data_IF_792707004730
#
_entry.id   IF_792707004730
#
_cell.length_a   1.000
_cell.length_b   1.000
_cell.length_c   1.000
_cell.angle_alpha   90.00
_cell.angle_beta   90.00
_cell.angle_gamma   90.00
#
_symmetry.space_group_name_H-M   'P 1'
#
loop_
_entity.id
_entity.type
_entity.pdbx_description
1 polymer ?
#
# COMPACT_ATOMS: atom_id res chain seq x y z
N UNK A 1 5.64 2.51 3.72
CA UNK A 1 4.65 3.39 3.64
C UNK A 1 4.03 3.69 5.61
N UNK A 2 3.63 2.88 5.62
CA UNK A 2 2.85 2.40 7.09
C UNK A 2 4.00 3.29 7.96
N UNK A 3 5.59 2.48 8.44
CA UNK A 3 6.07 2.87 9.35
C UNK A 3 6.44 4.07 9.38
N UNK A 4 6.50 4.39 7.79
CA UNK A 4 7.26 5.81 7.63
C UNK A 4 5.89 7.16 7.81
N UNK A 5 4.66 6.71 8.11
CA UNK A 5 3.83 7.38 8.58
C UNK A 5 3.92 7.09 10.42
N UNK A 6 4.72 6.57 11.10
CA UNK A 6 4.68 6.28 12.29
C UNK A 6 3.47 5.20 12.87
N UNK A 7 2.79 4.34 12.14
CA UNK A 7 1.55 3.98 12.29
C UNK A 7 2.05 2.13 12.62
N UNK A 8 1.10 1.66 13.73
CA UNK A 8 1.36 0.09 13.90
C UNK A 8 0.00 -0.04 13.24
N UNK A 9 0.27 -1.74 12.60
CA UNK A 9 -0.95 -2.16 11.80
C UNK A 9 -2.60 -1.89 12.76
N UNK A 10 -2.69 -1.82 13.43
CA UNK A 10 -4.13 -1.66 14.41
C UNK A 10 -3.98 -0.09 14.00
N UNK A 11 -3.26 0.82 14.48
CA UNK A 11 -3.75 2.38 13.88
C UNK A 11 -4.10 2.55 12.42
N UNK A 12 -3.44 1.78 11.82
CA UNK A 12 -3.35 2.16 9.98
C UNK A 12 -4.96 1.36 9.81
N UNK A 13 -5.16 -0.21 10.31
CA UNK A 13 -6.37 -0.36 10.51
C UNK A 13 -7.47 0.29 10.60
N UNK A 14 -8.01 0.75 11.47
CA UNK A 14 -8.68 1.63 12.46
C UNK A 14 -8.77 3.14 11.66
N UNK A 15 -7.54 3.52 10.60
CA UNK A 15 -8.15 4.80 10.02
C UNK A 15 -8.45 4.21 8.84
N UNK A 16 -8.42 2.93 8.31
CA UNK A 16 -9.09 2.85 6.87
C UNK A 16 -10.51 2.06 7.12
N UNK A 17 -11.09 1.58 8.80
CA UNK A 17 -12.00 0.88 8.68
C UNK A 17 -11.94 -0.16 8.05
N UNK A 18 -10.64 -1.24 9.03
CA UNK A 18 -10.61 -2.28 8.62
C UNK A 18 -10.06 -3.06 9.24
N UNK A 19 -9.69 -4.54 9.48
CA UNK A 19 -9.31 -5.17 10.34
C UNK A 19 -7.79 -5.21 10.40
N UNK A 20 -7.00 -5.37 11.37
CA UNK A 20 -5.57 -5.37 11.51
C UNK A 20 -4.98 -6.82 10.74
N UNK A 21 -5.71 -7.92 10.24
CA UNK A 21 -5.42 -9.06 9.83
C UNK A 21 -5.30 -8.76 8.44
N UNK A 22 -6.02 -8.33 8.08
CA UNK A 22 -6.17 -7.72 6.71
C UNK A 22 -4.77 -7.06 6.19
N UNK A 23 -4.20 -5.92 7.02
CA UNK A 23 -2.57 -4.67 7.32
C UNK A 23 -2.42 -6.15 6.96
N UNK A 24 -2.10 -7.09 7.83
CA UNK A 24 -0.96 -7.97 8.18
C UNK A 24 -0.71 -8.47 6.43
N UNK A 25 -2.02 -9.16 5.84
CA UNK A 25 -1.68 -10.22 4.98
C UNK A 25 -1.11 -8.65 3.88
N UNK A 26 -1.83 -7.90 3.88
CA UNK A 26 -1.37 -7.14 2.65
C UNK A 26 0.64 -6.94 3.17
N UNK A 27 0.41 -7.07 3.97
CA UNK A 27 2.38 -6.51 4.63
C UNK A 27 3.11 -7.58 3.78
N UNK A 28 2.45 -8.86 3.95
CA UNK A 28 3.37 -10.07 3.45
C UNK A 28 3.05 -10.70 2.36
N UNK A 29 2.57 -9.59 1.28
CA UNK A 29 2.08 -10.13 -0.09
C UNK A 29 0.78 -11.25 -0.01
N UNK A 30 0.46 -11.97 1.40
CA UNK A 30 -0.66 -13.34 0.86
C UNK A 30 -1.91 -12.70 0.44
N UNK A 31 -2.26 -11.32 0.74
CA UNK A 31 -3.48 -11.11 -0.01
C UNK A 31 -3.42 -9.46 -0.96
N UNK A 32 -3.48 -9.58 -2.24
CA UNK A 32 -3.58 -9.04 -3.76
C UNK A 32 -4.46 -7.59 -2.91
N UNK A 33 -4.11 -6.17 -3.69
CA UNK A 33 -4.34 -4.83 -2.54
C UNK A 33 -5.82 -4.08 -3.96
N UNK A 34 -6.74 -3.76 -4.24
CA UNK A 34 -7.64 -3.42 -4.82
C UNK A 34 -7.17 -1.40 -4.87
N UNK A 35 -7.63 -0.85 -5.85
CA UNK A 35 -7.29 0.27 -6.11
C UNK A 35 -7.52 1.44 -5.13
N UNK A 36 -9.31 0.90 -4.57
CA UNK A 36 -9.76 1.51 -3.33
C UNK A 36 -9.37 1.28 -2.37
N UNK A 37 -8.46 0.57 -1.68
CA UNK A 37 -8.30 0.08 -0.73
C UNK A 37 -6.73 0.57 -0.91
N UNK A 38 -5.77 0.44 -2.01
CA UNK A 38 -4.45 1.31 -2.26
C UNK A 38 -4.82 3.12 -1.80
N UNK A 39 -5.80 3.77 -2.45
CA UNK A 39 -6.33 5.27 -2.12
C UNK A 39 -6.17 5.29 -0.89
N UNK A 40 -6.96 4.78 0.02
CA UNK A 40 -7.16 4.59 1.48
C UNK A 40 -6.28 4.42 2.20
N UNK A 41 -5.32 3.41 1.91
CA UNK A 41 -3.94 3.15 2.91
C UNK A 41 -2.86 4.14 2.27
N UNK A 42 -2.86 4.98 1.60
CA UNK A 42 -2.16 6.09 1.01
C UNK A 42 -2.71 7.03 1.91
N UNK A 43 -3.74 7.55 1.75
CA UNK A 43 -4.40 8.53 2.52
C UNK A 43 -3.72 8.70 3.75
N UNK A 44 -4.35 7.76 4.28
CA UNK A 44 -4.40 7.32 6.07
C UNK A 44 -2.48 7.31 6.32
N UNK A 45 -2.10 6.84 5.41
CA UNK A 45 -0.43 7.36 5.45
C UNK A 45 0.06 8.37 5.19
N UNK A 46 -0.66 9.70 4.52
CA UNK A 46 -0.22 10.94 4.46
C UNK A 46 0.67 10.59 3.48
N UNK A 47 0.52 9.51 2.25
CA UNK A 47 1.05 10.06 0.75
C UNK A 47 0.04 10.10 0.21
N UNK A 48 0.59 10.65 -1.08
CA UNK A 48 0.13 10.66 -2.19
C UNK A 48 -0.54 9.49 -3.06
N UNK A 49 -1.82 9.35 -3.58
CA UNK A 49 -2.01 8.46 -3.85
C UNK A 49 -1.18 8.16 -5.79
N UNK A 50 -1.53 9.07 -6.21
CA UNK A 50 -1.18 9.81 -7.91
C UNK A 50 0.96 9.73 -8.04
N UNK A 51 1.33 9.72 -6.61
CA UNK A 51 2.60 9.90 -6.82
C UNK A 51 3.13 8.20 -6.95
N UNK A 52 2.52 8.02 -5.64
CA UNK A 52 2.69 6.39 -5.13
C UNK A 52 2.57 5.28 -6.09
N UNK A 53 1.45 5.56 -7.39
CA UNK A 53 0.79 4.66 -8.23
C UNK A 53 2.02 5.31 -9.42
N UNK A 54 2.43 6.31 -9.69
CA UNK A 54 3.72 6.54 -10.87
C UNK A 54 4.85 5.85 -10.73
N UNK A 55 4.78 5.72 -9.27
CA UNK A 55 6.47 5.52 -8.73
C UNK A 55 6.45 3.68 -9.33
N UNK A 56 4.80 3.30 -8.76
CA UNK A 56 4.44 1.61 -8.64
C UNK A 56 4.47 1.09 -10.20
N UNK A 57 3.92 2.31 -11.17
CA UNK A 57 3.63 1.92 -12.72
C UNK A 57 5.50 1.56 -13.39
N UNK A 58 6.40 3.13 -13.11
CA UNK A 58 7.82 2.87 -13.13
C UNK A 58 8.83 1.97 -12.95
N UNK A 59 8.70 0.83 -11.90
CA UNK A 59 9.22 -0.07 -11.51
C UNK A 59 8.38 -0.91 -12.18
N UNK A 60 7.77 -1.19 -12.30
CA UNK A 60 6.69 -2.38 -13.10
C UNK A 60 7.59 -2.32 -14.52
N UNK A 61 7.48 -1.46 -15.14
CA UNK A 61 7.79 -0.98 -16.65
C UNK A 61 9.12 -1.53 -16.56
N UNK A 62 10.43 -0.99 -15.63
CA UNK A 62 11.39 -1.56 -15.26
C UNK A 62 11.81 -2.96 -15.40
N UNK A 63 11.26 -3.66 -14.62
CA UNK A 63 10.61 -5.68 -14.25
C UNK A 63 10.56 -6.22 -15.90
N UNK A 64 9.09 -5.77 -16.41
CA UNK A 64 9.30 -6.04 -17.44
C UNK A 64 10.18 -5.96 -18.54
N UNK A 65 11.07 -4.46 -18.59
CA UNK A 65 12.39 -4.48 -19.63
C UNK A 65 13.10 -5.38 -19.03
N UNK A 66 13.25 -5.57 -17.87
CA UNK A 66 14.70 -6.71 -17.64
C UNK A 66 14.29 -7.99 -17.60
N UNK A 67 13.32 -8.72 -18.76
CA UNK A 67 13.05 -9.81 -19.09
C UNK A 67 12.97 -11.01 -17.80
N UNK A 68 12.10 -10.86 -17.03
CA UNK A 68 11.50 -11.60 -15.80
C UNK A 68 10.33 -11.67 -16.64
#
# INVERSE_FOLDING_TARGET
>A
MRKAAGLTQRQLAAKVGRERNLIGRLELGERRLDVVEFYSICRACRARPDLVSKELMREFEQIESAGI
#
